data_IF_834937811669
#
_entry.id   IF_834937811669
#
_cell.length_a   1.000
_cell.length_b   1.000
_cell.length_c   1.000
_cell.angle_alpha   90.00
_cell.angle_beta   90.00
_cell.angle_gamma   90.00
#
_symmetry.space_group_name_H-M   'P 1'
#
loop_
_entity.id
_entity.type
_entity.pdbx_description
1 polymer ?
#
# COMPACT_ATOMS: atom_id res chain seq x y z
N UNK A 1 -36.10 27.99 -21.11
CA UNK A 1 -34.86 28.32 -19.78
C UNK A 1 -34.61 26.83 -18.98
N UNK A 2 -35.40 26.01 -19.06
CA UNK A 2 -35.17 24.30 -17.93
C UNK A 2 -34.03 23.43 -18.95
N UNK A 3 -33.96 23.46 -20.50
CA UNK A 3 -33.07 23.05 -20.84
C UNK A 3 -31.66 23.31 -21.05
N UNK A 4 -31.23 24.56 -21.00
CA UNK A 4 -30.39 25.16 -21.07
C UNK A 4 -29.63 25.06 -19.64
N UNK A 5 -30.22 25.04 -18.58
CA UNK A 5 -29.91 24.92 -16.96
C UNK A 5 -29.60 23.42 -17.04
N UNK A 6 -30.44 22.30 -17.43
CA UNK A 6 -30.16 20.91 -17.78
C UNK A 6 -28.93 20.77 -18.40
N UNK A 7 -28.60 21.33 -19.19
CA UNK A 7 -27.10 20.98 -20.23
C UNK A 7 -25.92 21.10 -19.32
N UNK A 8 -26.12 22.99 -18.70
CA UNK A 8 -25.03 23.73 -17.90
C UNK A 8 -24.93 22.27 -17.02
N UNK A 9 -26.11 21.88 -16.19
CA UNK A 9 -25.58 20.84 -15.34
C UNK A 9 -25.07 19.64 -14.84
N UNK A 10 -25.56 19.10 -16.44
CA UNK A 10 -25.07 18.13 -16.96
C UNK A 10 -23.09 17.85 -17.56
N UNK A 11 -23.03 18.99 -17.95
CA UNK A 11 -21.95 19.44 -18.18
C UNK A 11 -20.77 19.88 -16.44
N UNK A 12 -21.58 20.35 -16.04
CA UNK A 12 -20.32 20.39 -14.49
C UNK A 12 -20.08 19.14 -14.01
N UNK A 13 -21.10 18.36 -13.62
CA UNK A 13 -20.92 16.56 -13.61
C UNK A 13 -20.00 16.20 -13.98
N UNK A 14 -19.43 16.44 -15.32
CA UNK A 14 -19.02 15.82 -16.14
C UNK A 14 -17.52 16.03 -15.62
N UNK A 15 -17.55 17.52 -15.51
CA UNK A 15 -16.29 18.39 -15.07
C UNK A 15 -16.14 18.27 -13.77
N UNK A 16 -16.77 17.46 -13.24
CA UNK A 16 -16.58 16.93 -11.80
C UNK A 16 -15.94 15.90 -11.48
N UNK A 17 -16.19 15.10 -12.54
CA UNK A 17 -16.06 13.21 -12.90
C UNK A 17 -14.60 13.28 -13.41
N UNK A 18 -14.29 14.42 -14.23
CA UNK A 18 -12.85 14.18 -14.82
C UNK A 18 -11.64 15.03 -13.80
N UNK A 19 -12.07 15.63 -13.24
CA UNK A 19 -11.10 16.26 -12.21
C UNK A 19 -10.96 14.91 -11.34
N UNK A 20 -9.65 13.83 -11.86
CA UNK A 20 -9.41 12.78 -11.37
C UNK A 20 -8.45 13.62 -9.90
N UNK A 21 -9.32 12.86 -8.73
CA UNK A 21 -8.71 12.86 -7.50
C UNK A 21 -7.15 12.14 -7.86
N UNK A 22 -6.42 13.05 -7.65
CA UNK A 22 -4.70 12.55 -7.09
C UNK A 22 -4.94 11.63 -5.78
N UNK A 23 -5.16 10.58 -5.79
CA UNK A 23 -4.95 9.44 -4.30
C UNK A 23 -4.01 10.46 -3.27
N UNK A 24 -4.20 10.95 -2.45
CA UNK A 24 -3.41 10.27 -1.45
C UNK A 24 -2.58 8.91 -1.22
N UNK A 25 -1.12 9.04 -1.69
CA UNK A 25 -0.56 8.19 -1.00
C UNK A 25 0.08 8.14 0.69
N UNK A 26 -0.43 7.06 0.91
CA UNK A 26 -0.26 6.58 2.02
C UNK A 26 0.36 5.05 2.63
N UNK A 27 1.41 5.18 3.16
CA UNK A 27 2.10 3.43 3.47
C UNK A 27 2.07 3.29 4.74
N UNK A 28 1.98 1.72 5.03
CA UNK A 28 1.90 1.27 5.81
C UNK A 28 3.13 -0.09 6.05
N UNK A 29 3.69 -0.45 7.04
CA UNK A 29 5.03 -1.28 6.84
C UNK A 29 4.76 -2.20 8.01
N UNK A 30 4.47 -3.24 7.73
CA UNK A 30 4.77 -4.70 8.47
C UNK A 30 6.15 -5.53 8.72
N UNK A 31 6.47 -5.03 9.91
CA UNK A 31 7.76 -6.03 10.51
C UNK A 31 7.50 -7.19 10.99
N UNK A 32 8.11 -8.34 11.11
CA UNK A 32 8.15 -9.64 11.49
C UNK A 32 9.08 -9.19 13.16
N UNK A 33 9.63 -8.04 13.06
CA UNK A 33 10.72 -8.47 14.42
C UNK A 33 10.52 -6.91 14.91
N UNK A 34 11.79 -6.61 16.05
CA UNK A 34 11.59 -5.34 16.63
C UNK A 34 12.23 -4.22 15.75
N UNK A 35 11.82 -2.86 15.56
CA UNK A 35 12.62 -2.11 14.93
C UNK A 35 13.66 -1.65 15.34
N UNK A 36 14.47 -1.74 16.50
CA UNK A 36 15.39 -1.53 17.45
C UNK A 36 16.52 -3.11 17.53
N UNK A 37 16.02 -3.80 16.63
CA UNK A 37 16.86 -5.09 16.38
C UNK A 37 18.32 -5.14 16.08
N UNK A 38 19.04 -3.75 15.82
CA UNK A 38 19.96 -3.25 15.43
C UNK A 38 20.54 -4.50 13.75
N UNK A 39 19.54 -4.32 13.49
CA UNK A 39 19.80 -5.38 12.21
C UNK A 39 18.88 -5.34 10.76
N UNK A 40 18.15 -6.01 10.77
CA UNK A 40 17.50 -6.36 9.54
C UNK A 40 16.22 -5.25 9.54
N UNK A 41 15.76 -5.03 10.48
CA UNK A 41 14.10 -4.72 10.49
C UNK A 41 14.88 -3.36 11.16
N UNK A 42 15.48 -2.63 11.60
CA UNK A 42 15.87 -1.53 12.11
C UNK A 42 16.11 -0.62 10.66
N UNK A 43 17.65 -1.70 9.55
CA UNK A 43 17.51 -0.85 8.54
C UNK A 43 15.89 -0.66 8.01
N UNK A 44 15.32 -1.51 7.90
CA UNK A 44 13.94 -1.56 7.04
C UNK A 44 13.06 -0.32 7.47
N UNK A 45 13.47 -0.01 8.81
CA UNK A 45 12.86 1.24 9.62
C UNK A 45 13.40 2.93 9.42
N UNK A 46 14.84 2.76 9.07
CA UNK A 46 15.57 3.89 8.58
C UNK A 46 15.08 4.14 7.15
N UNK A 47 14.57 3.27 6.29
CA UNK A 47 14.51 3.16 4.93
C UNK A 47 12.76 3.89 5.38
N UNK A 48 12.12 3.56 5.99
CA UNK A 48 10.59 3.50 5.93
C UNK A 48 10.70 4.95 6.25
N UNK A 49 11.25 5.32 7.36
CA UNK A 49 11.39 7.07 7.93
C UNK A 49 12.12 8.09 6.66
N UNK A 50 12.96 7.96 5.48
CA UNK A 50 13.36 8.06 4.60
C UNK A 50 12.40 8.37 3.65
N UNK A 51 11.78 7.64 3.12
CA UNK A 51 10.56 7.31 2.57
C UNK A 51 9.45 9.14 3.15
N UNK A 52 9.49 8.46 4.46
CA UNK A 52 8.21 9.63 5.16
C UNK A 52 8.67 11.19 4.49
N UNK A 53 10.02 11.32 4.75
CA UNK A 53 10.81 12.82 5.07
C UNK A 53 10.71 12.85 3.52
N UNK A 54 11.59 12.41 2.25
CA UNK A 54 11.82 12.61 1.25
C UNK A 54 10.11 12.74 -0.01
N UNK A 55 9.36 11.80 0.66
CA UNK A 55 8.07 11.86 -0.59
C UNK A 55 6.71 13.13 0.44
N UNK A 56 7.62 13.63 1.32
CA UNK A 56 6.69 14.49 2.69
C UNK A 56 4.99 13.10 2.96
N UNK A 57 5.02 11.89 3.11
CA UNK A 57 3.82 10.96 2.89
C UNK A 57 4.15 10.32 4.20
N UNK A 58 2.38 10.47 4.27
CA UNK A 58 1.98 9.84 5.38
C UNK A 58 2.35 7.83 5.74
N UNK A 59 3.31 7.52 6.74
CA UNK A 59 3.95 6.59 6.54
C UNK A 59 3.98 6.08 8.04
N UNK A 60 3.06 4.75 8.17
CA UNK A 60 2.90 4.01 9.53
C UNK A 60 3.68 2.94 9.49
N UNK A 61 3.58 2.16 10.51
CA UNK A 61 4.20 0.60 10.92
C UNK A 61 3.21 0.14 12.24
N UNK A 62 3.59 -1.29 11.71
CA UNK A 62 3.54 -2.43 12.79
C UNK A 62 4.65 -3.06 13.40
N UNK A 63 5.03 -3.56 14.31
CA UNK A 63 5.91 -3.90 14.47
C UNK A 63 5.56 -5.58 15.22
N UNK A 64 6.73 -7.03 14.86
CA UNK A 64 6.89 -7.85 15.62
C UNK A 64 5.20 -8.47 15.54
N UNK A 65 4.70 -8.70 13.93
CA UNK A 65 3.57 -8.85 13.74
C UNK A 65 3.80 -10.01 13.19
N UNK A 66 3.20 -11.31 13.78
CA UNK A 66 3.35 -12.89 13.30
C UNK A 66 2.67 -13.12 12.19
N UNK A 67 3.10 -14.63 10.91
CA UNK A 67 2.99 -14.69 10.09
C UNK A 67 1.40 -15.29 10.17
N UNK A 68 1.28 -15.85 10.92
CA UNK A 68 -0.80 -15.93 10.77
C UNK A 68 -1.75 -14.92 11.11
N UNK A 69 -1.07 -13.21 11.51
CA UNK A 69 -1.96 -12.37 11.00
C UNK A 69 -1.25 -11.69 10.15
N UNK A 70 -0.46 -11.77 9.62
CA UNK A 70 -0.11 -10.84 8.45
C UNK A 70 -0.77 -10.27 7.70
N UNK A 71 -1.97 -11.36 6.58
CA UNK A 71 -3.37 -10.88 6.29
C UNK A 71 -3.68 -10.04 7.12
N UNK A 72 -4.65 -10.17 8.34
CA UNK A 72 -5.38 -9.50 9.10
C UNK A 72 -5.16 -8.29 8.71
N UNK A 73 -3.59 -7.69 9.31
CA UNK A 73 -2.90 -6.44 9.70
C UNK A 73 -2.70 -5.81 8.23
N UNK A 74 -2.41 -6.19 7.47
CA UNK A 74 -2.23 -5.57 6.13
C UNK A 74 -3.67 -5.05 5.74
N UNK A 75 -4.76 -5.91 5.96
CA UNK A 75 -6.53 -5.61 5.46
C UNK A 75 -6.64 -4.54 6.38
N UNK A 76 -6.63 -4.54 7.78
CA UNK A 76 -6.76 -3.35 8.63
C UNK A 76 -5.73 -1.99 8.14
N UNK A 77 -5.34 -2.21 7.90
CA UNK A 77 -4.44 -0.95 7.19
C UNK A 77 -5.08 -0.40 6.08
N UNK A 78 -5.32 -1.55 5.48
CA UNK A 78 -6.16 -1.00 3.24
C UNK A 78 -7.62 -0.68 3.92
N UNK A 79 -8.57 -0.87 5.19
CA UNK A 79 -9.49 -0.51 5.60
C UNK A 79 -9.24 0.57 6.50
N UNK A 80 -8.53 1.06 6.79
CA UNK A 80 -7.53 2.50 7.22
C UNK A 80 -7.07 3.89 6.40
N UNK A 81 -7.74 2.94 5.11
CA UNK A 81 -7.01 4.01 3.69
C UNK A 81 -5.78 4.50 3.48
N UNK A 82 -4.81 3.14 3.66
CA UNK A 82 -3.76 2.91 3.39
C UNK A 82 -3.78 2.25 2.00
N UNK A 83 -2.77 2.71 0.98
CA UNK A 83 -3.01 2.45 -0.63
C UNK A 83 -1.54 1.29 -0.97
N UNK A 84 -0.30 1.32 -0.35
CA UNK A 84 0.93 1.48 -0.31
C UNK A 84 1.18 0.80 1.38
N UNK A 85 1.57 -1.07 0.68
CA UNK A 85 1.51 -1.88 1.90
C UNK A 85 3.06 -2.40 1.57
N UNK A 86 4.01 -1.83 2.49
CA UNK A 86 5.08 -2.93 2.37
C UNK A 86 5.49 -3.78 3.47
N UNK A 87 5.33 -4.93 3.40
CA UNK A 87 5.47 -6.43 3.88
C UNK A 87 7.05 -6.47 4.10
N UNK A 88 8.18 -6.15 5.08
CA UNK A 88 9.03 -6.29 5.29
C UNK A 88 9.69 -7.59 5.37
N UNK A 89 10.22 -8.58 4.86
CA UNK A 89 10.46 -10.21 5.02
C UNK A 89 9.90 -10.77 3.86
N UNK A 90 10.34 -11.96 3.46
CA UNK A 90 10.11 -12.92 2.53
C UNK A 90 8.84 -14.21 3.12
N UNK A 91 9.13 -13.74 4.45
CA UNK A 91 7.93 -14.42 5.27
C UNK A 91 6.73 -14.19 5.24
N UNK A 92 6.32 -12.80 4.35
CA UNK A 92 4.72 -12.41 4.09
C UNK A 92 4.72 -12.79 2.90
N UNK A 93 5.31 -13.45 2.39
CA UNK A 93 5.03 -13.72 0.39
C UNK A 93 3.87 -14.13 0.62
N UNK A 94 3.39 -15.61 0.79
CA UNK A 94 1.90 -16.27 0.92
C UNK A 94 0.79 -15.51 1.37
N UNK A 95 1.29 -14.41 2.66
CA UNK A 95 0.29 -13.31 2.58
C UNK A 95 -0.01 -12.39 1.42
N UNK A 96 1.01 -11.66 1.47
CA UNK A 96 1.00 -10.65 0.02
C UNK A 96 -0.14 -11.81 -1.23
N UNK A 97 0.41 -12.70 -1.34
CA UNK A 97 -0.59 -13.43 -2.43
C UNK A 97 -1.23 -13.29 -2.02
N UNK A 98 -1.98 -13.84 -1.23
CA UNK A 98 -3.69 -14.36 -1.02
C UNK A 98 -4.36 -12.41 -0.84
N UNK A 99 -3.75 -11.81 0.01
CA UNK A 99 -4.49 -10.19 -0.27
C UNK A 99 -4.87 -9.42 -1.10
N UNK A 100 -3.01 -9.49 -2.10
CA UNK A 100 -2.71 -8.22 -3.34
C UNK A 100 -4.18 -8.30 -4.49
N UNK A 101 -4.65 -10.27 -4.78
CA UNK A 101 -5.82 -9.85 -5.87
C UNK A 101 -7.39 -9.45 -5.05
N UNK A 102 -7.15 -9.29 -4.00
CA UNK A 102 -8.79 -8.95 -3.16
C UNK A 102 -8.46 -7.41 -3.19
N UNK A 103 -7.29 -6.57 -3.65
CA UNK A 103 -7.42 -5.21 -3.37
C UNK A 103 -6.52 -4.33 -4.97
N UNK A 104 -6.99 -4.33 -5.92
CA UNK A 104 -6.42 -4.25 -7.32
C UNK A 104 -5.60 -3.04 -7.02
N UNK A 105 -6.04 -2.16 -6.37
CA UNK A 105 -5.86 -0.26 -6.30
C UNK A 105 -4.69 0.00 -4.89
N UNK A 106 -4.23 -1.34 -4.04
CA UNK A 106 -3.39 -1.07 -3.27
C UNK A 106 -1.95 -1.86 -4.06
N UNK A 107 -1.14 -0.64 -3.97
CA UNK A 107 0.43 -1.81 -3.88
C UNK A 107 0.88 -2.08 -2.89
N UNK A 108 1.55 -3.50 -3.19
CA UNK A 108 1.95 -4.39 -2.23
C UNK A 108 3.34 -4.08 -2.41
N UNK A 109 4.60 -4.36 -1.67
CA UNK A 109 6.24 -4.31 -1.72
C UNK A 109 6.20 -5.51 -0.82
N UNK A 110 7.20 -6.22 -1.17
CA UNK A 110 7.11 -7.49 -1.08
C UNK A 110 9.04 -8.15 -1.07
N UNK A 111 9.77 -8.54 -0.19
CA UNK A 111 10.76 -8.87 -0.25
C UNK A 111 10.37 -10.87 -1.19
N UNK A 112 11.03 -11.45 -2.00
CA UNK A 112 11.35 -12.37 -2.44
C UNK A 112 11.79 -12.59 -3.63
N UNK A 113 12.37 -13.83 -3.91
CA UNK A 113 13.29 -14.43 -5.05
C UNK A 113 12.95 -14.18 -6.10
N UNK A 114 11.79 -13.96 -6.77
CA UNK A 114 11.25 -14.14 -7.96
C UNK A 114 9.36 -13.41 -7.53
N UNK A 115 9.05 -12.32 -8.92
CA UNK A 115 7.59 -11.84 -8.75
C UNK A 115 6.74 -13.16 -8.35
N UNK A 116 5.25 -12.80 -8.29
CA UNK A 116 4.24 -13.70 -8.72
C UNK A 116 4.16 -14.95 -10.07
N UNK A 117 3.94 -15.85 -9.64
CA UNK A 117 3.57 -16.36 -10.99
C UNK A 117 2.38 -17.00 -10.81
N UNK A 118 0.79 -16.67 -11.59
CA UNK A 118 1.07 -15.67 -12.62
C UNK A 118 1.23 -14.14 -12.04
N UNK A 119 1.50 -13.37 -12.78
CA UNK A 119 2.02 -11.82 -12.14
C UNK A 119 0.78 -10.96 -11.91
N UNK A 120 1.48 -10.24 -10.42
CA UNK A 120 0.53 -9.48 -10.38
C UNK A 120 0.53 -8.43 -10.32
N UNK A 121 -0.07 -7.28 -11.58
CA UNK A 121 0.07 -6.19 -11.35
C UNK A 121 0.85 -4.98 -10.08
N UNK A 122 -0.50 -5.34 -8.95
CA UNK A 122 0.12 -4.66 -7.69
C UNK A 122 1.04 -5.20 -6.55
N UNK A 123 1.74 -5.97 -7.25
CA UNK A 123 3.06 -6.46 -6.57
C UNK A 123 4.41 -5.92 -6.93
N UNK A 124 5.34 -4.81 -5.87
CA UNK A 124 6.15 -5.10 -6.40
C UNK A 124 7.29 -6.34 -5.43
N UNK A 125 7.87 -6.78 -6.43
CA UNK A 125 8.94 -7.54 -5.35
C UNK A 125 10.69 -6.81 -5.18
N UNK A 126 10.76 -6.47 -4.31
CA UNK A 126 12.36 -6.57 -3.71
C UNK A 126 13.22 -7.86 -3.93
N UNK A 127 14.53 -7.94 -4.78
CA UNK A 127 14.40 -8.95 -4.81
C UNK A 127 15.62 -9.46 -4.03
N UNK A 128 16.06 -10.20 -3.08
CA UNK A 128 17.17 -10.04 -2.05
C UNK A 128 17.60 -11.81 -1.98
#
# INVERSE_FOLDING_TARGET
MVKSKLLLLTLLVTLLLSLGFAEVLRMAVIFPGSIQDGDYNSLGYVAMQEVSKHFGMDVTFSQRVAVPDAQRVMTEYILSGYNIIWAHGGQYVGAVKEVAPKYPDVTFIIEDEAPPDPPLDNVITIRS
#
